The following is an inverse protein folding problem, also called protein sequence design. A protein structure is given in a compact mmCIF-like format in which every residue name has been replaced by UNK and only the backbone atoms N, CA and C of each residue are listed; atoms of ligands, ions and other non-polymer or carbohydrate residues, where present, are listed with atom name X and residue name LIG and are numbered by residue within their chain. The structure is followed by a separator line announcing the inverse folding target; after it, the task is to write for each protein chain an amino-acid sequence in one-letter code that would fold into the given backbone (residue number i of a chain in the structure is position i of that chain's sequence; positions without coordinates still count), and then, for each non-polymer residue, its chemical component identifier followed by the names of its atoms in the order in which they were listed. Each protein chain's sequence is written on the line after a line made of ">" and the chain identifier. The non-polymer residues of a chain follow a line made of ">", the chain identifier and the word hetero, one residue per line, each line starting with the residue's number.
data_IF_249901537689
#
_entry.id   IF_249901537689
#
_cell.length_a   1.000
_cell.length_b   1.000
_cell.length_c   1.000
_cell.angle_alpha   90.00
_cell.angle_beta   90.00
_cell.angle_gamma   90.00
#
_symmetry.space_group_name_H-M   'P 1'
#
loop_
_entity.id
_entity.type
_entity.pdbx_description
1 polymer ?
#
# COMPACT_ATOMS: atom_id res chain seq x y z
N UNK A 1 13.71 -31.61 -4.97
CA UNK A 1 13.34 -30.22 -5.80
C UNK A 1 12.72 -29.18 -4.38
N UNK A 2 13.12 -27.98 -5.31
CA UNK A 2 12.87 -26.86 -3.96
C UNK A 2 11.61 -26.27 -4.02
N UNK A 3 10.17 -26.67 -3.12
CA UNK A 3 9.12 -25.98 -3.37
C UNK A 3 8.92 -24.52 -3.27
N UNK A 4 10.03 -23.67 -2.94
CA UNK A 4 10.29 -22.58 -3.05
C UNK A 4 10.87 -21.69 -4.57
N UNK A 5 10.34 -21.15 -5.01
CA UNK A 5 10.83 -20.14 -5.84
C UNK A 5 10.94 -19.15 -5.47
N UNK A 6 12.12 -18.09 -5.84
CA UNK A 6 12.23 -16.44 -5.50
C UNK A 6 11.58 -16.08 -6.08
N UNK A 7 10.89 -14.29 -6.70
CA UNK A 7 10.18 -13.88 -6.92
C UNK A 7 10.71 -12.22 -6.71
N UNK A 8 10.61 -11.36 -7.60
CA UNK A 8 10.89 -9.98 -7.58
C UNK A 8 9.71 -9.27 -6.74
N UNK A 9 9.97 -8.65 -5.44
CA UNK A 9 8.91 -7.71 -4.92
C UNK A 9 8.65 -6.60 -6.26
N UNK A 10 6.99 -6.50 -6.00
CA UNK A 10 6.41 -5.46 -6.76
C UNK A 10 7.14 -4.39 -6.02
N UNK A 11 7.18 -2.75 -6.73
CA UNK A 11 8.09 -1.66 -6.17
C UNK A 11 7.20 -0.59 -6.75
N UNK A 12 6.45 0.38 -6.09
CA UNK A 12 5.96 1.55 -6.89
C UNK A 12 7.03 2.06 -7.86
N UNK A 13 6.82 2.33 -9.16
CA UNK A 13 7.55 3.88 -9.53
C UNK A 13 8.34 5.08 -8.56
N UNK A 14 9.44 5.40 -8.57
CA UNK A 14 10.14 6.82 -7.52
C UNK A 14 8.88 7.85 -7.60
N UNK A 15 8.49 8.36 -8.06
CA UNK A 15 7.51 9.60 -8.10
C UNK A 15 5.89 9.17 -7.45
N UNK A 16 5.61 7.68 -7.84
CA UNK A 16 4.66 7.54 -6.87
C UNK A 16 4.55 6.94 -5.67
N UNK A 17 5.69 7.05 -5.16
CA UNK A 17 6.22 6.28 -3.75
C UNK A 17 5.76 6.88 -3.11
N UNK A 18 5.35 8.19 -2.55
CA UNK A 18 4.83 8.66 -1.60
C UNK A 18 3.26 8.48 -1.83
N UNK A 19 2.58 8.49 -3.03
CA UNK A 19 0.92 7.97 -3.09
C UNK A 19 0.79 7.03 -2.65
N UNK A 20 1.88 5.79 -2.61
CA UNK A 20 1.58 4.48 -2.28
C UNK A 20 1.41 3.90 -0.80
N UNK A 21 2.48 5.06 -0.35
CA UNK A 21 3.36 4.58 1.19
C UNK A 21 1.95 4.93 2.49
N UNK A 22 1.59 4.25 2.68
CA UNK A 22 0.39 3.79 4.26
C UNK A 22 1.29 3.70 5.59
N UNK A 23 0.55 4.16 6.21
CA UNK A 23 1.05 4.02 8.24
C UNK A 23 0.73 2.51 8.10
N UNK A 24 1.46 1.91 8.91
CA UNK A 24 0.94 0.62 9.54
C UNK A 24 -0.38 0.22 10.19
N UNK A 25 -1.22 -1.03 10.15
CA UNK A 25 -2.37 -1.44 10.47
C UNK A 25 -2.92 -0.88 11.58
N UNK A 26 -2.24 -0.94 12.55
CA UNK A 26 -2.54 -0.40 13.90
C UNK A 26 -2.49 1.01 14.46
N UNK A 27 -2.34 1.46 13.35
CA UNK A 27 -2.12 3.16 13.43
C UNK A 27 -3.21 3.74 13.33
N UNK A 28 -3.88 3.34 12.43
CA UNK A 28 -5.14 4.15 11.37
C UNK A 28 -6.42 2.85 11.71
N UNK A 29 -7.76 3.89 11.92
CA UNK A 29 -8.84 2.99 12.02
C UNK A 29 -9.22 2.82 10.16
N UNK A 30 -10.46 1.87 10.35
CA UNK A 30 -10.90 1.80 8.32
C UNK A 30 -11.40 2.97 8.27
N UNK A 31 -12.23 4.29 9.40
CA UNK A 31 -12.58 5.18 8.90
C UNK A 31 -11.72 6.28 8.81
N UNK A 32 -10.85 6.43 9.18
CA UNK A 32 -9.36 7.33 9.22
C UNK A 32 -9.02 6.64 7.72
N UNK A 33 -8.61 5.78 6.87
CA UNK A 33 -8.22 4.80 6.15
C UNK A 33 -9.16 5.66 4.99
N UNK A 34 -10.75 5.55 4.76
CA UNK A 34 -11.39 5.80 3.89
C UNK A 34 -11.06 7.64 3.46
N UNK A 35 -10.95 8.18 4.60
CA UNK A 35 -11.42 9.36 4.43
C UNK A 35 -9.58 10.31 4.35
N UNK A 36 -8.15 9.39 4.53
CA UNK A 36 -7.35 9.34 3.71
C UNK A 36 -6.43 9.42 2.52
N UNK A 37 -8.13 7.97 1.66
CA UNK A 37 -7.92 7.57 0.36
C UNK A 37 -8.42 8.61 -0.42
N UNK A 38 -9.36 9.47 -0.13
CA UNK A 38 -10.57 10.12 -0.79
C UNK A 38 -9.72 11.08 -1.44
N UNK A 39 -10.43 11.07 -3.01
CA UNK A 39 -9.46 11.54 -3.78
C UNK A 39 -8.20 11.11 -4.59
N UNK A 40 -7.30 10.16 -3.76
CA UNK A 40 -5.89 9.85 -3.75
C UNK A 40 -5.82 8.31 -4.73
N UNK A 41 -6.08 8.16 -5.92
CA UNK A 41 -6.40 6.69 -6.80
C UNK A 41 -5.26 5.58 -6.13
N UNK A 42 -4.14 6.37 -6.50
CA UNK A 42 -3.15 5.24 -5.99
C UNK A 42 -2.44 4.73 -4.47
N UNK A 43 -3.70 5.59 -3.57
CA UNK A 43 -3.28 5.52 -2.18
C UNK A 43 -3.50 3.65 -1.96
N UNK A 44 -2.38 2.84 -1.02
CA UNK A 44 -2.97 1.69 -0.42
C UNK A 44 -3.82 1.49 0.42
N UNK A 45 -4.27 2.89 0.80
CA UNK A 45 -5.12 2.71 1.89
C UNK A 45 -6.60 2.19 1.22
N UNK A 46 -7.22 2.17 -0.05
CA UNK A 46 -8.23 1.23 -0.33
C UNK A 46 -7.90 0.26 0.00
N UNK A 47 -7.51 -0.72 0.39
CA UNK A 47 -7.07 -1.91 0.37
C UNK A 47 -6.49 -2.89 1.67
N UNK A 48 -6.13 -1.73 2.39
CA UNK A 48 -5.53 -2.04 3.46
C UNK A 48 -6.39 -2.11 5.23
#
# INVERSE_FOLDING_TARGET
>A
MSLIRPFRGLRPVPERAADVVAPPYDVLSSEEARERAAGRPWSFLHIS
#
